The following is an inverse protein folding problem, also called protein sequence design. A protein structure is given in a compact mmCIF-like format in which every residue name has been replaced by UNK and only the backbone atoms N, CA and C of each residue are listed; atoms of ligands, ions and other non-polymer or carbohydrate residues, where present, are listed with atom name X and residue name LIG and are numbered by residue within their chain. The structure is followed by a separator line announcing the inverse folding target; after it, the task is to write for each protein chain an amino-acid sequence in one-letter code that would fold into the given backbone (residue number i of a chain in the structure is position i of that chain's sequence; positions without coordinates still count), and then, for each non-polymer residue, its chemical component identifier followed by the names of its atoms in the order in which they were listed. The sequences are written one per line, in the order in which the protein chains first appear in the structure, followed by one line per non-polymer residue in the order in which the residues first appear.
data_IF_683951323320
#
_entry.id   IF_683951323320
#
_cell.length_a   1.000
_cell.length_b   1.000
_cell.length_c   1.000
_cell.angle_alpha   90.00
_cell.angle_beta   90.00
_cell.angle_gamma   90.00
#
_symmetry.space_group_name_H-M   'P 1'
#
loop_
_entity.id
_entity.type
_entity.pdbx_description
1 polymer ?
#
# COMPACT_ATOMS: atom_id res chain seq x y z
N UNK A 1 -2.68 38.43 -8.56
CA UNK A 1 -1.62 37.53 -9.41
C UNK A 1 -0.32 37.18 -8.84
N UNK A 2 -0.75 36.44 -7.94
CA UNK A 2 0.66 35.31 -7.07
C UNK A 2 1.68 34.96 -7.76
N UNK A 3 2.35 35.50 -8.09
CA UNK A 3 3.44 34.76 -8.95
C UNK A 3 4.34 33.54 -7.42
N UNK A 4 3.78 32.25 -7.52
CA UNK A 4 4.62 31.28 -6.76
C UNK A 4 5.45 31.42 -7.43
N UNK A 5 6.56 31.81 -6.73
CA UNK A 5 8.26 31.68 -6.82
C UNK A 5 8.33 29.88 -6.94
N UNK A 6 8.61 29.19 -8.05
CA UNK A 6 8.71 27.72 -7.84
C UNK A 6 10.13 27.99 -7.27
N UNK A 7 10.07 27.50 -6.25
CA UNK A 7 11.42 27.32 -5.73
C UNK A 7 12.33 25.87 -5.97
N UNK A 8 14.07 26.06 -6.48
CA UNK A 8 14.61 24.96 -7.30
C UNK A 8 14.73 23.87 -5.81
N UNK A 9 13.85 22.94 -5.68
CA UNK A 9 13.86 21.79 -5.02
C UNK A 9 15.36 20.91 -5.33
N UNK A 10 16.41 20.84 -3.84
CA UNK A 10 17.22 19.97 -4.26
C UNK A 10 17.15 19.13 -3.02
N UNK A 11 17.40 17.97 -2.66
CA UNK A 11 17.22 16.95 -2.03
C UNK A 11 18.05 15.47 -2.10
N UNK A 12 18.84 15.41 -1.39
CA UNK A 12 19.80 14.57 -1.51
C UNK A 12 19.65 13.34 -0.58
N UNK A 13 20.10 11.72 -1.13
CA UNK A 13 19.96 10.77 -0.16
C UNK A 13 18.60 10.30 0.84
N UNK A 14 17.51 10.81 0.44
CA UNK A 14 15.85 10.46 0.75
C UNK A 14 15.98 8.92 0.79
N UNK A 15 15.38 8.63 2.14
CA UNK A 15 15.09 7.01 1.69
C UNK A 15 14.52 6.74 1.36
N UNK A 16 13.65 5.66 0.29
CA UNK A 16 12.80 5.74 -0.93
C UNK A 16 12.99 4.65 -1.93
N UNK A 17 11.35 4.35 -2.04
CA UNK A 17 10.97 3.26 -2.77
C UNK A 17 10.06 3.58 -3.88
N UNK A 18 10.38 2.99 -5.02
CA UNK A 18 9.68 2.99 -6.22
C UNK A 18 9.20 2.06 -6.19
N UNK A 19 7.86 2.52 -6.63
CA UNK A 19 6.13 1.91 -6.63
C UNK A 19 5.97 1.75 -8.02
N UNK A 20 6.08 2.62 -9.13
CA UNK A 20 6.07 1.91 -10.08
C UNK A 20 6.73 2.50 -11.14
N UNK A 21 7.20 1.61 -12.32
CA UNK A 21 8.29 2.57 -13.52
C UNK A 21 7.48 2.35 -14.72
N UNK A 22 7.23 4.01 -15.68
CA UNK A 22 6.87 3.32 -17.01
C UNK A 22 7.74 4.52 -18.02
N UNK A 23 8.32 3.58 -19.07
CA UNK A 23 8.34 4.23 -20.22
C UNK A 23 8.54 5.77 -20.45
N UNK A 24 9.08 6.67 -20.52
CA UNK A 24 9.09 7.61 -21.30
C UNK A 24 10.54 8.08 -22.14
N UNK A 25 9.96 8.81 -23.43
CA UNK A 25 10.64 8.33 -24.49
C UNK A 25 12.03 7.35 -25.01
N UNK A 26 13.32 7.41 -25.55
CA UNK A 26 13.91 6.20 -26.12
C UNK A 26 14.76 5.69 -24.68
N UNK A 27 15.09 6.28 -24.07
CA UNK A 27 16.39 6.24 -22.86
C UNK A 27 15.61 6.78 -21.15
N UNK A 28 14.50 7.41 -21.43
CA UNK A 28 14.18 7.77 -19.84
C UNK A 28 12.98 7.15 -19.37
N UNK A 29 12.46 7.20 -17.89
CA UNK A 29 11.53 6.30 -17.37
C UNK A 29 10.94 7.44 -16.37
N UNK A 30 10.04 7.37 -16.14
CA UNK A 30 8.90 8.05 -15.06
C UNK A 30 9.05 7.21 -13.68
N UNK A 31 9.65 7.26 -12.64
CA UNK A 31 9.46 6.61 -11.26
C UNK A 31 8.35 7.33 -10.53
N UNK A 32 7.26 6.02 -10.25
CA UNK A 32 6.59 6.67 -9.35
C UNK A 32 6.90 6.38 -7.91
N UNK A 33 7.46 7.66 -7.10
CA UNK A 33 8.45 6.90 -6.00
C UNK A 33 7.33 6.94 -4.33
N UNK A 34 7.71 5.98 -3.33
CA UNK A 34 7.38 6.72 -2.31
C UNK A 34 8.62 7.28 -1.11
N UNK A 35 8.98 8.05 -0.65
CA UNK A 35 9.28 8.49 0.03
C UNK A 35 9.39 8.93 1.74
N UNK A 36 10.34 8.64 2.23
CA UNK A 36 10.24 9.10 3.82
C UNK A 36 9.26 10.30 3.65
N UNK A 37 10.20 11.30 3.67
CA UNK A 37 10.05 12.64 4.36
C UNK A 37 9.35 13.26 2.46
N UNK A 38 9.11 13.51 1.94
CA UNK A 38 8.25 13.79 0.64
C UNK A 38 7.51 13.03 0.27
N UNK A 39 6.80 12.13 0.97
CA UNK A 39 5.37 11.06 0.61
C UNK A 39 5.79 11.04 -1.17
N UNK A 40 4.34 10.75 -1.42
CA UNK A 40 4.28 10.09 -3.01
C UNK A 40 4.82 11.08 -4.04
N UNK A 41 5.69 10.74 -4.63
CA UNK A 41 5.66 11.65 -5.89
C UNK A 41 6.30 11.47 -7.30
N UNK A 42 6.40 11.52 -8.33
CA UNK A 42 6.78 11.21 -9.68
C UNK A 42 8.14 12.07 -9.70
N UNK A 43 9.29 11.02 -10.43
CA UNK A 43 10.85 11.43 -11.08
C UNK A 43 10.68 11.24 -12.01
N UNK A 44 11.30 12.11 -12.75
CA UNK A 44 12.04 11.74 -14.33
C UNK A 44 13.50 11.17 -13.82
N UNK A 45 13.58 9.72 -14.50
CA UNK A 45 14.97 9.43 -15.06
C UNK A 45 15.35 9.69 -16.17
N UNK A 46 16.45 10.02 -16.61
CA UNK A 46 16.99 10.33 -17.44
C UNK A 46 18.10 9.44 -18.19
N UNK A 47 17.83 8.86 -19.35
CA UNK A 47 18.92 7.83 -19.51
C UNK A 47 18.86 6.35 -19.09
N UNK A 48 18.19 5.95 -17.82
CA UNK A 48 18.25 5.07 -17.19
C UNK A 48 18.03 3.74 -17.70
N UNK A 49 17.47 3.98 -18.97
CA UNK A 49 17.05 2.82 -19.82
C UNK A 49 17.69 2.47 -20.71
N UNK A 50 18.90 3.21 -21.12
CA UNK A 50 19.84 2.78 -21.82
C UNK A 50 20.45 1.74 -21.71
N UNK A 51 20.90 0.54 -22.50
CA UNK A 51 21.71 -0.19 -22.59
C UNK A 51 23.31 -0.08 -21.56
N UNK A 52 23.77 1.67 -21.81
CA UNK A 52 24.85 1.44 -20.52
C UNK A 52 24.76 1.94 -19.39
N UNK A 53 23.18 2.09 -19.02
CA UNK A 53 22.71 2.83 -17.82
C UNK A 53 23.59 2.25 -16.37
N UNK A 54 24.19 2.39 -15.77
CA UNK A 54 24.81 2.03 -14.28
C UNK A 54 23.57 1.77 -13.81
N UNK A 55 22.42 2.77 -13.47
CA UNK A 55 21.48 2.46 -12.32
C UNK A 55 20.20 1.94 -12.64
N UNK A 56 20.68 0.94 -14.14
CA UNK A 56 18.98 0.71 -14.62
C UNK A 56 18.75 -0.74 -13.76
N UNK A 57 20.25 -1.39 -13.29
CA UNK A 57 19.94 -2.41 -12.04
C UNK A 57 19.48 -2.68 -10.91
N UNK A 58 19.38 -1.32 -10.33
CA UNK A 58 19.60 -0.37 -9.03
C UNK A 58 17.98 -0.01 -8.60
N UNK A 59 17.41 0.67 -9.84
CA UNK A 59 16.15 1.12 -10.37
C UNK A 59 14.99 -0.08 -10.12
N UNK A 60 15.03 -0.60 -8.93
CA UNK A 60 14.05 -1.84 -9.04
C UNK A 60 12.65 -1.62 -7.82
N UNK A 61 11.84 -1.78 -8.18
CA UNK A 61 10.77 -2.02 -6.98
C UNK A 61 11.41 -2.81 -6.19
N UNK A 62 10.68 -2.70 -4.84
CA UNK A 62 10.74 -2.98 -3.05
C UNK A 62 12.29 -3.28 -2.82
N UNK A 63 12.96 -2.48 -3.30
CA UNK A 63 14.63 -2.14 -2.92
C UNK A 63 14.67 -0.77 -2.69
N UNK A 64 14.77 -0.81 -1.31
CA UNK A 64 15.50 0.06 -0.37
C UNK A 64 16.29 0.95 -1.01
N UNK A 65 16.45 2.16 -1.33
CA UNK A 65 17.02 3.47 -2.17
C UNK A 65 17.27 4.22 -1.55
N UNK A 66 18.19 5.14 -1.74
CA UNK A 66 18.53 6.64 -1.32
C UNK A 66 18.75 7.37 -2.57
N UNK A 67 17.44 7.82 -2.46
CA UNK A 67 17.55 8.53 -4.13
C UNK A 67 17.94 10.56 -3.57
N UNK A 68 18.48 11.19 -4.94
CA UNK A 68 18.89 12.47 -4.99
C UNK A 68 18.17 13.19 -6.27
N UNK A 69 17.50 14.48 -6.11
CA UNK A 69 16.58 14.94 -7.47
C UNK A 69 17.04 16.25 -6.84
N UNK A 70 16.66 16.84 -8.23
CA UNK A 70 16.32 18.56 -7.92
C UNK A 70 15.52 19.06 -9.55
N UNK A 71 15.17 20.10 -9.12
CA UNK A 71 14.07 20.60 -9.88
C UNK A 71 13.05 21.71 -9.54
N UNK A 72 11.65 22.09 -10.34
CA UNK A 72 10.90 22.84 -9.75
C UNK A 72 9.57 22.02 -10.46
N UNK A 73 8.57 22.05 -10.18
CA UNK A 73 7.03 21.38 -10.10
C UNK A 73 7.04 20.68 -10.07
N UNK A 74 5.76 19.53 -10.26
CA UNK A 74 5.72 18.29 -10.03
C UNK A 74 6.66 16.98 -10.65
N UNK A 75 7.38 17.16 -11.55
CA UNK A 75 8.00 16.27 -12.19
C UNK A 75 9.48 16.49 -11.90
N UNK A 76 10.19 16.37 -10.94
CA UNK A 76 11.62 16.90 -10.57
C UNK A 76 12.58 15.45 -11.15
N UNK A 77 13.73 16.31 -11.67
CA UNK A 77 14.61 15.49 -12.17
C UNK A 77 15.44 14.44 -10.97
N UNK A 78 15.53 13.15 -11.15
CA UNK A 78 16.31 12.35 -10.75
C UNK A 78 18.00 12.32 -10.82
N UNK A 79 18.93 12.78 -9.83
CA UNK A 79 20.22 12.90 -10.04
C UNK A 79 21.09 12.17 -9.39
N UNK A 80 20.48 11.44 -8.23
CA UNK A 80 21.59 10.50 -7.68
C UNK A 80 20.67 8.69 -7.02
N UNK A 81 21.29 8.30 -7.46
CA UNK A 81 20.62 7.01 -6.99
C UNK A 81 21.58 6.19 -5.78
N UNK A 82 21.51 5.32 -5.43
CA UNK A 82 22.19 4.13 -3.92
C UNK A 82 21.43 3.41 -3.51
N UNK A 83 22.26 2.54 -3.50
CA UNK A 83 21.38 1.32 -2.23
C UNK A 83 21.33 1.65 -0.76
N UNK A 84 20.42 2.29 -0.33
CA UNK A 84 20.73 1.82 1.26
C UNK A 84 21.09 0.28 2.36
N UNK A 85 21.50 0.59 2.56
CA UNK A 85 22.67 -0.35 3.62
C UNK A 85 21.70 -2.05 3.60
N UNK A 86 20.17 -1.43 3.93
CA UNK A 86 19.06 -2.31 3.96
C UNK A 86 19.33 -4.22 2.78
N UNK A 87 19.70 -5.32 2.88
CA UNK A 87 19.61 -6.13 1.72
C UNK A 87 18.03 -6.43 1.39
N UNK A 88 17.79 -6.22 0.15
CA UNK A 88 16.52 -5.95 -0.11
C UNK A 88 16.30 -7.30 -0.30
N UNK A 89 14.57 -7.64 -0.10
CA UNK A 89 13.82 -8.51 0.22
C UNK A 89 13.84 -9.88 -1.10
N UNK A 90 13.61 -11.42 -0.72
CA UNK A 90 13.85 -11.95 -1.66
C UNK A 90 12.57 -12.44 -1.93
N UNK A 91 11.63 -11.46 -2.92
CA UNK A 91 10.25 -11.80 -2.99
C UNK A 91 10.02 -12.83 -4.36
N UNK A 92 9.28 -13.73 -3.96
CA UNK A 92 9.13 -14.70 -5.38
C UNK A 92 7.26 -14.92 -5.02
N UNK A 93 6.44 -15.72 -5.82
CA UNK A 93 5.16 -15.99 -6.14
C UNK A 93 4.39 -15.47 -5.67
N UNK A 94 3.47 -15.88 -3.99
CA UNK A 94 2.46 -15.21 -3.79
C UNK A 94 3.18 -13.77 -2.99
N UNK A 95 4.84 -13.85 -2.57
CA UNK A 95 5.21 -12.63 -1.69
C UNK A 95 5.09 -12.07 -2.59
N UNK A 96 5.85 -12.34 -3.82
CA UNK A 96 5.81 -10.82 -4.92
C UNK A 96 4.52 -10.02 -5.46
N UNK A 97 3.74 -11.26 -5.46
CA UNK A 97 2.09 -10.49 -6.17
C UNK A 97 1.78 -9.81 -4.52
N UNK A 98 1.63 -10.06 -3.57
CA UNK A 98 1.26 -9.21 -3.11
C UNK A 98 2.03 -8.08 -2.44
N UNK A 99 3.28 -7.80 -2.65
CA UNK A 99 4.38 -6.44 -3.08
C UNK A 99 3.84 -6.13 -4.04
N UNK A 100 3.24 -6.22 -5.39
CA UNK A 100 2.89 -5.48 -6.73
C UNK A 100 1.59 -4.71 -5.62
N UNK A 101 0.94 -5.99 -4.99
CA UNK A 101 -0.46 -5.55 -4.59
C UNK A 101 -0.32 -4.03 -3.81
N UNK A 102 0.83 -3.83 -2.90
CA UNK A 102 0.38 -3.07 -1.86
C UNK A 102 1.40 -2.00 -2.68
N UNK A 103 2.09 -1.73 -4.17
CA UNK A 103 2.63 -0.67 -4.51
C UNK A 103 1.42 -0.12 -5.18
N UNK A 104 0.58 -0.87 -5.98
CA UNK A 104 -0.63 -0.49 -6.83
C UNK A 104 -1.45 0.05 -5.80
N UNK A 105 -1.79 -0.40 -4.35
CA UNK A 105 -2.57 0.67 -3.48
C UNK A 105 -2.35 1.99 -3.03
N UNK A 106 -0.56 2.09 -2.77
CA UNK A 106 -0.22 3.22 -2.12
C UNK A 106 -0.31 4.72 -3.74
N UNK A 107 -0.22 3.66 -4.63
CA UNK A 107 -0.20 4.63 -5.99
C UNK A 107 -1.27 5.47 -6.10
N UNK A 108 -2.73 4.42 -5.55
CA UNK A 108 -4.11 4.73 -6.01
C UNK A 108 -4.61 5.72 -4.70
N UNK A 109 -3.93 5.23 -3.09
CA UNK A 109 -4.69 5.86 -2.37
C UNK A 109 -3.70 7.33 -2.12
N UNK A 110 -2.51 6.90 -1.70
CA UNK A 110 -1.49 8.14 -1.77
C UNK A 110 -2.03 9.90 -2.41
N UNK A 111 -1.87 10.52 -1.36
CA UNK A 111 -1.66 12.16 -2.39
C UNK A 111 -0.72 12.43 -2.68
N UNK A 112 0.10 12.88 -3.63
CA UNK A 112 1.37 13.47 -4.04
C UNK A 112 1.56 14.25 -3.08
N UNK A 113 2.99 14.24 -2.77
CA UNK A 113 3.85 15.36 -1.87
C UNK A 113 2.92 14.92 -0.27
N UNK A 114 2.36 14.11 -0.05
CA UNK A 114 1.66 14.13 1.28
C UNK A 114 2.65 12.87 1.90
N UNK A 115 3.46 13.51 3.30
CA UNK A 115 4.18 12.97 3.96
C UNK A 115 3.74 11.85 5.00
N UNK A 116 3.69 10.64 4.71
CA UNK A 116 3.21 9.42 5.85
C UNK A 116 4.77 8.40 6.34
N UNK A 117 5.28 8.95 7.24
CA UNK A 117 6.23 8.71 7.71
C UNK A 117 6.48 7.24 8.17
N UNK A 118 5.33 7.67 9.02
CA UNK A 118 5.04 5.97 9.72
C UNK A 118 4.27 4.72 8.76
N UNK A 119 3.87 5.54 7.47
CA UNK A 119 3.32 4.15 6.53
C UNK A 119 4.69 3.88 6.02
N UNK A 120 5.43 4.74 6.17
CA UNK A 120 6.75 4.49 4.85
C UNK A 120 7.66 3.03 5.54
N UNK A 121 7.48 3.36 7.05
CA UNK A 121 8.27 2.72 8.38
C UNK A 121 7.79 1.18 8.02
N UNK A 122 6.22 1.17 7.89
CA UNK A 122 5.22 -0.10 8.15
C UNK A 122 5.27 -0.69 6.72
N UNK A 123 5.63 -0.39 5.62
CA UNK A 123 5.53 -0.61 4.32
C UNK A 123 7.11 -1.35 4.68
N UNK A 124 8.31 -0.77 4.92
CA UNK A 124 9.74 -1.31 5.00
C UNK A 124 9.09 -2.23 5.66
N UNK A 125 8.78 -2.62 6.81
CA UNK A 125 8.74 -4.31 8.16
C UNK A 125 7.57 -4.91 7.04
N UNK A 126 6.78 -4.30 6.33
CA UNK A 126 5.78 -5.12 5.85
C UNK A 126 6.67 -6.11 4.64
N UNK A 127 7.09 -5.06 4.09
CA UNK A 127 7.98 -5.75 2.80
C UNK A 127 8.88 -7.08 3.49
N UNK A 128 9.51 -6.80 3.99
CA UNK A 128 10.99 -7.41 5.24
C UNK A 128 10.05 -8.84 5.07
N UNK A 129 9.06 -8.84 5.91
CA UNK A 129 8.24 -9.89 6.78
C UNK A 129 7.36 -10.73 5.65
N UNK A 130 6.98 -9.87 4.04
CA UNK A 130 6.31 -11.16 2.88
C UNK A 130 7.03 -12.56 2.82
N UNK A 131 8.33 -12.21 2.72
CA UNK A 131 9.06 -13.80 2.89
C UNK A 131 8.66 -14.60 3.68
N UNK A 132 7.67 -14.45 4.82
CA UNK A 132 7.46 -15.45 5.75
C UNK A 132 5.98 -15.73 5.35
N UNK A 133 5.86 -16.43 5.14
CA UNK A 133 4.47 -16.70 3.97
C UNK A 133 3.77 -17.44 4.77
N UNK A 134 3.83 -17.93 6.28
CA UNK A 134 2.93 -18.25 7.21
C UNK A 134 2.16 -17.12 7.78
N UNK A 135 2.21 -16.42 7.62
CA UNK A 135 1.64 -14.50 8.09
C UNK A 135 1.23 -13.71 6.76
N UNK A 136 1.62 -14.25 5.65
CA UNK A 136 1.21 -13.39 4.73
C UNK A 136 -0.04 -12.58 4.28
N UNK A 137 -1.29 -13.09 4.53
CA UNK A 137 -2.87 -12.62 4.84
C UNK A 137 -2.85 -11.68 5.80
N UNK A 138 -2.17 -11.87 7.10
CA UNK A 138 -2.08 -11.02 8.38
C UNK A 138 -1.70 -10.12 7.76
N UNK A 139 -0.30 -9.81 7.17
CA UNK A 139 0.05 -9.23 7.42
C UNK A 139 -0.16 -8.17 6.07
N UNK A 140 -0.85 -8.27 5.16
CA UNK A 140 -1.72 -7.45 4.61
C UNK A 140 -2.68 -6.92 4.62
N UNK A 141 -3.41 -7.76 5.69
CA UNK A 141 -4.45 -6.86 6.70
C UNK A 141 -4.28 -6.17 7.11
N UNK A 142 -3.14 -6.07 8.05
CA UNK A 142 -2.57 -5.20 8.84
C UNK A 142 -2.53 -4.12 8.27
N UNK A 143 -1.24 -3.94 7.14
CA UNK A 143 -1.08 -3.00 6.27
C UNK A 143 -2.23 -2.28 5.52
N UNK A 144 -2.66 -2.75 5.26
CA UNK A 144 -4.25 -2.40 4.95
C UNK A 144 -4.67 -1.21 6.06
N UNK A 145 -5.31 -1.80 6.99
CA UNK A 145 -5.69 -1.13 8.12
C UNK A 145 -4.89 0.23 8.74
N UNK A 146 -3.56 0.18 8.52
CA UNK A 146 -2.40 1.26 8.93
C UNK A 146 -2.78 2.21 7.54
N UNK A 147 -2.92 2.06 6.15
CA UNK A 147 -2.44 2.49 5.14
C UNK A 147 -3.99 3.31 4.86
N UNK A 148 -5.09 2.61 5.42
CA UNK A 148 -6.62 3.42 5.60
C UNK A 148 -6.52 4.55 6.59
N UNK A 149 -6.23 4.00 7.75
CA UNK A 149 -5.97 5.07 9.12
C UNK A 149 -5.21 6.09 8.60
N UNK A 150 -4.30 6.77 8.23
CA UNK A 150 -2.68 7.32 7.89
C UNK A 150 -3.76 8.13 6.59
N UNK A 151 -4.39 7.33 5.45
CA UNK A 151 -5.16 8.26 4.78
C UNK A 151 -6.26 9.21 5.57
N UNK A 152 -6.33 8.89 6.79
CA UNK A 152 -8.22 9.76 6.94
C UNK A 152 -8.91 8.44 6.43
N UNK A 153 -8.63 7.49 6.46
CA UNK A 153 -10.51 6.05 5.87
C UNK A 153 -10.05 5.20 7.19
N UNK A 154 -9.73 5.67 8.49
CA UNK A 154 -9.76 4.40 9.68
C UNK A 154 -11.00 3.62 9.78
N UNK A 155 -10.99 3.01 10.01
CA UNK A 155 -12.07 1.78 10.43
C UNK A 155 -12.47 1.54 11.41
N UNK A 156 -13.74 2.41 11.91
CA UNK A 156 -14.79 1.88 13.44
C UNK A 156 -14.86 0.10 13.23
N UNK A 157 -14.17 -0.29 14.20
CA UNK A 157 -14.11 -1.83 14.42
C UNK A 157 -14.48 -2.33 15.94
N UNK A 158 -14.60 -1.13 16.71
CA UNK A 158 -15.18 -1.50 18.16
C UNK A 158 -16.25 -0.91 18.63
N UNK A 159 -16.95 -0.33 17.82
CA UNK A 159 -18.45 0.67 18.19
C UNK A 159 -19.42 0.14 17.31
N UNK A 160 -20.64 -0.27 17.58
CA UNK A 160 -21.78 -0.44 16.77
C UNK A 160 -22.10 0.96 16.62
N UNK A 161 -22.46 1.01 14.88
CA UNK A 161 -22.34 2.05 14.51
C UNK A 161 -23.62 3.04 14.79
N UNK A 162 -24.90 2.63 14.79
CA UNK A 162 -26.06 3.24 15.57
C UNK A 162 -26.10 2.99 16.77
N UNK A 163 -25.96 1.66 17.50
CA UNK A 163 -26.27 1.90 18.91
C UNK A 163 -24.81 2.88 19.61
N UNK A 164 -23.75 2.71 19.37
CA UNK A 164 -22.79 3.21 19.94
C UNK A 164 -22.30 2.72 21.20
N UNK A 165 -22.66 1.27 21.07
CA UNK A 165 -22.03 0.39 22.50
C UNK A 165 -21.31 -0.38 21.67
N UNK A 166 -20.38 -0.96 22.88
CA UNK A 166 -19.16 -1.59 22.16
C UNK A 166 -19.66 -2.92 21.42
N UNK A 167 -18.23 -2.83 20.24
CA UNK A 167 -18.80 -4.55 19.74
C UNK A 167 -18.68 -5.37 20.57
N UNK A 168 -19.61 -6.90 20.34
CA UNK A 168 -19.58 -7.86 21.69
C UNK A 168 -19.25 -9.27 20.60
N UNK A 169 -18.20 -10.01 21.06
CA UNK A 169 -17.25 -10.84 20.44
C UNK A 169 -18.14 -11.92 19.94
N UNK A 170 -19.42 -12.18 20.86
CA UNK A 170 -20.28 -12.90 20.51
C UNK A 170 -21.54 -12.86 19.49
N UNK A 171 -21.36 -11.70 18.69
CA UNK A 171 -22.49 -10.95 17.71
C UNK A 171 -21.71 -10.85 16.59
N UNK A 172 -22.63 -10.82 15.65
CA UNK A 172 -22.15 -10.16 14.16
C UNK A 172 -23.04 -9.08 14.22
N UNK A 173 -21.89 -8.48 12.96
CA UNK A 173 -22.12 -7.17 12.67
C UNK A 173 -22.35 -7.13 10.91
N UNK A 174 -23.03 -6.47 9.94
CA UNK A 174 -23.21 -6.09 8.77
C UNK A 174 -22.39 -4.56 8.70
N UNK A 175 -21.32 -5.11 8.16
CA UNK A 175 -20.29 -3.92 7.48
C UNK A 175 -20.66 -2.74 6.70
N UNK A 176 -21.04 -1.48 6.73
CA UNK A 176 -21.12 -0.48 6.25
C UNK A 176 -20.47 0.41 6.01
N UNK A 177 -20.15 0.69 4.48
CA UNK A 177 -18.95 1.37 4.24
C UNK A 177 -19.42 3.30 4.05
N UNK A 178 -18.19 3.97 4.91
CA UNK A 178 -18.20 5.14 5.81
C UNK A 178 -18.83 5.13 6.92
N UNK A 179 -19.81 4.09 7.39
CA UNK A 179 -20.67 4.22 8.40
C UNK A 179 -19.96 2.93 9.39
N UNK A 180 -19.54 1.98 9.31
CA UNK A 180 -18.89 0.60 9.99
C UNK A 180 -19.77 -0.53 10.61
N UNK A 181 -19.77 -1.34 11.81
CA UNK A 181 -20.45 -2.38 11.60
C UNK A 181 -22.24 -1.95 12.75
N UNK A 182 -22.54 -3.05 12.07
CA UNK A 182 -23.74 -2.42 12.43
C UNK A 182 -24.86 -4.09 13.02
N UNK A 183 -25.16 -4.09 14.10
CA UNK A 183 -25.41 -5.49 14.51
C UNK A 183 -26.39 -5.86 14.26
N UNK A 184 -26.36 -7.30 13.50
CA UNK A 184 -27.24 -7.65 12.78
C UNK A 184 -26.97 -9.69 13.24
N UNK A 185 -28.41 -10.28 12.40
CA UNK A 185 -28.26 -11.81 12.15
C UNK A 185 -26.95 -12.14 11.79
N UNK A 186 -26.54 -13.62 12.14
CA UNK A 186 -25.70 -14.35 11.52
C UNK A 186 -26.42 -14.88 10.09
N UNK A 187 -25.58 -14.63 8.92
CA UNK A 187 -25.81 -15.12 7.55
C UNK A 187 -25.32 -14.32 6.04
N UNK A 188 -25.23 -15.27 5.22
CA UNK A 188 -24.69 -14.56 3.93
C UNK A 188 -25.82 -13.30 3.66
N UNK A 189 -24.92 -12.04 3.37
CA UNK A 189 -25.15 -10.66 3.04
C UNK A 189 -24.30 -10.75 1.40
N UNK A 190 -25.25 -10.44 0.17
CA UNK A 190 -24.82 -9.78 -1.13
C UNK A 190 -24.36 -8.60 -0.97
N UNK A 191 -24.75 -7.51 0.11
CA UNK A 191 -24.40 -6.16 0.04
C UNK A 191 -23.21 -5.54 1.00
N UNK A 192 -23.58 -6.19 2.13
CA UNK A 192 -22.46 -5.87 3.37
C UNK A 192 -21.57 -7.52 3.82
N UNK A 193 -20.00 -7.08 3.70
CA UNK A 193 -19.72 -8.15 4.77
C UNK A 193 -20.49 -8.54 5.91
N UNK A 194 -20.81 -9.28 6.50
CA UNK A 194 -21.03 -10.06 7.67
C UNK A 194 -20.07 -10.74 8.25
N UNK A 195 -19.48 -9.66 9.34
CA UNK A 195 -18.30 -9.97 10.28
C UNK A 195 -18.86 -10.52 11.87
N UNK A 196 -18.17 -11.50 12.41
CA UNK A 196 -18.11 -11.63 13.99
C UNK A 196 -17.49 -10.61 14.62
N UNK A 197 -18.24 -10.00 15.88
CA UNK A 197 -17.47 -9.04 16.62
C UNK A 197 -16.02 -9.37 16.85
N UNK A 198 -15.51 -10.77 17.53
CA UNK A 198 -14.44 -11.58 17.54
C UNK A 198 -13.62 -11.40 16.91
N UNK A 199 -13.72 -11.09 15.61
CA UNK A 199 -13.15 -10.96 13.63
C UNK A 199 -12.85 -9.51 14.21
N UNK A 200 -13.80 -8.85 14.39
CA UNK A 200 -13.33 -6.97 14.22
C UNK A 200 -12.39 -6.95 15.35
N UNK A 201 -12.93 -7.11 17.00
CA UNK A 201 -12.19 -7.00 17.90
C UNK A 201 -10.41 -7.37 18.07
N UNK A 202 -9.95 -9.11 16.93
CA UNK A 202 -8.96 -9.42 17.00
C UNK A 202 -8.19 -8.62 16.19
N UNK A 203 -9.20 -7.85 14.69
CA UNK A 203 -8.14 -7.29 13.66
C UNK A 203 -7.92 -5.69 14.14
N UNK A 204 -8.94 -5.27 15.42
CA UNK A 204 -8.66 -4.00 15.96
C UNK A 204 -7.45 -4.02 16.89
N UNK A 205 -7.40 -5.28 17.33
CA UNK A 205 -5.80 -5.31 18.22
C UNK A 205 -4.38 -6.01 17.40
N UNK A 206 -4.92 -6.06 15.90
CA UNK A 206 -3.88 -6.88 15.36
C UNK A 206 -3.57 -8.23 15.35
N UNK A 207 -4.49 -9.37 15.99
CA UNK A 207 -4.09 -10.70 16.99
C UNK A 207 -5.05 -11.07 16.00
N UNK A 208 -5.17 -11.21 14.43
CA UNK A 208 -5.33 -12.32 14.07
C UNK A 208 -4.80 -13.55 13.72
N UNK A 209 -5.80 -14.45 14.26
CA UNK A 209 -4.62 -16.13 14.78
C UNK A 209 -5.13 -17.21 13.59
N UNK A 210 -7.02 -17.18 13.88
CA UNK A 210 -7.99 -18.29 13.10
C UNK A 210 -7.79 -17.89 11.79
N UNK A 211 -7.83 -19.30 11.31
CA UNK A 211 -8.19 -19.18 9.90
C UNK A 211 -9.47 -18.44 9.23
N UNK A 212 -11.00 -18.05 10.08
CA UNK A 212 -12.06 -18.13 9.77
C UNK A 212 -12.17 -15.92 9.96
N UNK A 213 -11.27 -15.68 11.09
CA UNK A 213 -10.87 -14.61 11.37
C UNK A 213 -10.44 -13.53 10.55
N UNK A 214 -9.12 -14.39 9.80
CA UNK A 214 -8.49 -14.15 8.64
C UNK A 214 -9.32 -14.07 7.43
N UNK A 215 -10.33 -14.93 7.09
CA UNK A 215 -11.45 -14.95 5.75
C UNK A 215 -12.05 -13.70 5.95
N UNK A 216 -12.99 -13.62 7.28
CA UNK A 216 -13.49 -12.59 7.09
C UNK A 216 -12.62 -11.23 7.54
N UNK A 217 -12.02 -11.00 7.69
CA UNK A 217 -11.30 -9.86 7.63
C UNK A 217 -10.59 -9.62 6.13
N UNK A 218 -10.32 -10.39 5.55
CA UNK A 218 -10.29 -10.62 4.01
C UNK A 218 -11.31 -10.25 3.33
N UNK A 219 -12.65 -10.66 3.74
CA UNK A 219 -13.99 -10.10 2.82
C UNK A 219 -14.45 -8.76 3.54
N UNK A 220 -13.73 -8.21 4.44
CA UNK A 220 -14.07 -7.11 4.98
C UNK A 220 -12.84 -5.90 4.11
N UNK A 221 -11.90 -6.25 4.38
CA UNK A 221 -10.99 -5.57 3.68
C UNK A 221 -11.24 -4.99 2.14
N UNK A 222 -10.86 -6.52 1.89
CA UNK A 222 -11.71 -6.30 0.05
C UNK A 222 -12.75 -5.39 -0.44
N UNK A 223 -14.16 -5.29 0.49
CA UNK A 223 -15.02 -4.73 0.61
C UNK A 223 -14.71 -3.30 0.73
N UNK A 224 -14.12 -2.91 1.76
CA UNK A 224 -13.59 -1.24 2.35
C UNK A 224 -12.91 -0.93 0.89
N UNK A 225 -11.72 -1.71 0.80
CA UNK A 225 -10.42 -1.07 -0.71
C UNK A 225 -11.47 -1.04 -2.05
N UNK A 226 -12.54 -1.89 -2.32
CA UNK A 226 -13.34 -1.46 -3.84
C UNK A 226 -14.13 -0.40 -3.52
N UNK A 227 -14.69 0.04 -2.08
CA UNK A 227 -15.63 1.39 -2.07
C UNK A 227 -14.73 2.89 -2.46
N UNK A 228 -13.33 2.62 -1.37
CA UNK A 228 -12.75 3.50 -1.82
C UNK A 228 -11.86 3.49 -3.28
N UNK A 229 -11.84 2.76 -4.26
CA UNK A 229 -11.53 2.70 -5.12
C UNK A 229 -12.61 3.31 -6.39
N UNK A 230 -13.41 3.92 -6.03
CA UNK A 230 -14.61 4.04 -6.70
C UNK A 230 -14.85 3.34 -7.94
N UNK A 231 -14.63 2.21 -8.01
CA UNK A 231 -14.91 0.86 -9.49
C UNK A 231 -13.80 0.77 -10.14
N UNK A 232 -12.58 1.73 -10.10
CA UNK A 232 -11.18 1.06 -10.77
C UNK A 232 -10.77 -0.21 -10.11
N UNK A 233 -10.64 -0.96 -10.92
CA UNK A 233 -9.74 -2.61 -10.39
C UNK A 233 -8.43 -2.24 -10.70
N UNK A 234 -8.05 -3.47 -9.68
CA UNK A 234 -6.42 -3.40 -9.01
C UNK A 234 -6.05 -4.06 -10.02
N UNK A 235 -4.76 -4.07 -11.21
CA UNK A 235 -4.10 -5.08 -12.07
C UNK A 235 -3.47 -6.15 -11.53
N UNK A 236 -2.79 -5.69 -9.49
CA UNK A 236 -1.78 -6.80 -8.92
C UNK A 236 -3.17 -8.49 -8.68
N UNK A 237 -4.27 -7.63 -8.52
CA UNK A 237 -5.39 -8.56 -8.45
C UNK A 237 -5.51 -10.08 -9.34
N UNK A 238 -5.48 -9.29 -10.10
CA UNK A 238 -5.71 -10.18 -11.61
C UNK A 238 -4.58 -11.53 -11.92
N UNK A 239 -2.95 -11.26 -11.40
CA UNK A 239 -1.94 -11.92 -11.20
C UNK A 239 -2.29 -13.03 -10.21
N UNK A 240 -2.71 -12.81 -8.72
CA UNK A 240 -3.80 -13.86 -8.28
C UNK A 240 -4.47 -14.77 -8.74
N UNK A 241 -5.43 -14.48 -10.01
CA UNK A 241 -5.88 -15.08 -10.57
C UNK A 241 -5.52 -16.23 -11.76
N UNK A 242 -4.21 -15.89 -12.06
CA UNK A 242 -3.89 -16.69 -13.49
C UNK A 242 -2.76 -17.30 -12.25
N UNK A 243 -3.11 -18.98 -13.05
CA UNK A 243 -2.15 -20.18 -12.37
C UNK A 243 -0.56 -19.57 -12.96
N UNK A 244 0.13 -19.60 -11.78
CA UNK A 244 1.64 -19.34 -11.77
C UNK A 244 1.92 -20.62 -12.77
N UNK A 245 2.40 -20.14 -14.20
CA UNK A 245 2.89 -20.95 -15.35
C UNK A 245 4.27 -21.45 -14.41
N UNK A 246 4.41 -22.78 -13.65
CA UNK A 246 5.77 -23.28 -13.44
C UNK A 246 6.74 -23.56 -14.69
N UNK A 247 7.53 -22.70 -14.93
CA UNK A 247 9.19 -22.93 -15.98
C UNK A 247 9.75 -23.55 -15.21
#
# INVERSE_FOLDING_TARGET
RYLSISTIMQVNAEPAYILHKRPYRETSQILEVFSRNHGRLSLMSRGSRSPRSRTSGILQPFRPLLLGWYGRGEMPNLREVDTADARPPELRGKSLMSAMYLNELLVILLHRNDVHEALFTDYHETLSTLQQTTRLEVNLRNFEKNLLEQTGFGLNLVHDADSGEPVLPDRYYAYHFEHGPVSCQPGPSRQNPVISGSSLLAFNAGELETPDSIAEIKKLMRYVINSHLGGKKLKSRELFRSPLKTA
#
